data_IF_547197786652
#
_entry.id   IF_547197786652
#
_cell.length_a   1.000
_cell.length_b   1.000
_cell.length_c   1.000
_cell.angle_alpha   90.00
_cell.angle_beta   90.00
_cell.angle_gamma   90.00
#
_symmetry.space_group_name_H-M   'P 1'
#
loop_
_entity.id
_entity.type
_entity.pdbx_description
1 polymer ?
#
# COMPACT_ATOMS: atom_id res chain seq x y z
N UNK A 1 4.99 -7.69 3.29
CA UNK A 1 3.90 -9.22 2.95
C UNK A 1 5.36 -10.26 2.48
N UNK A 2 4.35 -11.11 2.19
CA UNK A 2 5.61 -12.19 1.05
C UNK A 2 4.54 -13.34 0.90
N UNK A 3 5.11 -13.74 -0.65
CA UNK A 3 4.28 -14.75 -0.96
C UNK A 3 4.56 -16.51 -0.04
N UNK A 4 5.49 -16.17 0.80
CA UNK A 4 5.80 -17.64 1.83
C UNK A 4 4.61 -17.14 2.76
N UNK A 5 3.72 -16.20 3.09
CA UNK A 5 3.17 -15.91 4.11
C UNK A 5 2.41 -15.09 3.95
N UNK A 6 1.21 -15.41 2.82
CA UNK A 6 0.67 -14.37 2.25
C UNK A 6 -0.83 -13.79 3.21
N UNK A 7 -0.93 -14.99 4.13
CA UNK A 7 -2.43 -14.84 4.88
C UNK A 7 -2.00 -14.17 6.32
N UNK A 8 -0.59 -14.05 6.52
CA UNK A 8 -0.13 -12.96 7.76
C UNK A 8 0.25 -11.53 7.85
N UNK A 9 0.07 -11.00 6.48
CA UNK A 9 0.25 -9.61 6.33
C UNK A 9 -0.17 -9.62 5.10
N UNK A 10 -1.22 -8.40 4.87
CA UNK A 10 -1.98 -8.03 3.51
C UNK A 10 -1.29 -7.44 2.80
N UNK A 11 -1.10 -8.05 1.53
CA UNK A 11 -0.31 -7.33 0.15
C UNK A 11 -1.00 -6.00 -0.27
N UNK A 12 -0.45 -5.12 -0.95
CA UNK A 12 -0.80 -4.25 -1.12
C UNK A 12 -2.56 -3.73 -1.46
N UNK A 13 -2.54 -4.92 -2.85
CA UNK A 13 -3.68 -4.44 -3.25
C UNK A 13 -4.84 -5.15 -2.37
N UNK A 14 -4.63 -6.21 -1.74
CA UNK A 14 -5.73 -6.31 -0.57
C UNK A 14 -5.87 -5.75 0.10
N UNK A 15 -4.65 -4.42 0.77
CA UNK A 15 -5.09 -3.41 1.69
C UNK A 15 -5.94 -2.29 1.24
N UNK A 16 -6.11 -2.08 -0.18
CA UNK A 16 -7.03 -1.72 -0.92
C UNK A 16 -8.23 -1.62 -0.49
N UNK A 17 -8.25 -3.27 -1.18
CA UNK A 17 -9.88 -4.18 -1.21
C UNK A 17 -10.53 -3.99 0.49
N UNK A 18 -9.59 -4.54 1.00
CA UNK A 18 -10.23 -4.04 2.81
C UNK A 18 -10.39 -2.69 2.91
N UNK A 19 -9.45 -1.53 1.96
CA UNK A 19 -10.41 -0.50 2.71
C UNK A 19 -11.62 -0.17 2.09
N UNK A 20 -12.42 -0.84 1.07
CA UNK A 20 -13.21 -0.36 0.04
C UNK A 20 -14.37 -1.34 1.29
N UNK A 21 -14.25 -2.44 1.75
CA UNK A 21 -14.92 -3.62 1.69
C UNK A 21 -15.58 -2.25 3.74
N UNK A 22 -14.44 -1.90 4.71
CA UNK A 22 -15.28 -0.93 5.01
C UNK A 22 -15.45 0.00 5.10
N UNK A 23 -15.98 0.39 3.51
CA UNK A 23 -16.26 1.61 3.11
C UNK A 23 -15.42 2.77 3.84
N UNK A 24 -14.31 2.48 3.76
CA UNK A 24 -13.24 3.95 4.22
C UNK A 24 -13.53 5.07 3.38
N UNK A 25 -13.01 6.53 3.35
CA UNK A 25 -13.33 7.79 2.71
C UNK A 25 -11.84 7.63 1.89
N UNK A 26 -10.58 7.58 2.88
CA UNK A 26 -9.17 7.84 2.74
C UNK A 26 -8.39 6.84 3.48
N UNK A 27 -7.26 5.84 2.15
CA UNK A 27 -6.53 5.44 2.74
C UNK A 27 -4.94 5.63 2.88
N UNK A 28 -4.68 5.59 4.41
CA UNK A 28 -3.56 5.39 4.82
C UNK A 28 -2.60 4.21 4.67
N UNK A 29 -1.97 3.97 4.00
CA UNK A 29 -1.28 2.84 3.92
C UNK A 29 -0.05 3.13 5.20
N UNK A 30 0.05 1.97 6.26
CA UNK A 30 0.97 1.85 7.35
C UNK A 30 1.93 0.20 6.92
N UNK A 31 2.62 0.43 7.75
CA UNK A 31 3.75 -0.76 7.82
C UNK A 31 4.53 -0.55 6.53
N UNK A 32 5.18 0.33 6.01
CA UNK A 32 5.94 -0.06 4.83
C UNK A 32 6.91 1.24 5.24
N UNK A 33 8.17 1.28 4.49
CA UNK A 33 9.20 2.54 4.34
C UNK A 33 10.12 2.57 5.79
N UNK A 34 10.08 2.09 6.39
CA UNK A 34 11.13 1.90 7.86
C UNK A 34 11.99 0.41 8.15
N UNK A 35 11.46 -0.94 8.39
CA UNK A 35 12.34 -1.48 8.58
C UNK A 35 11.69 -2.65 7.38
N UNK A 36 13.12 -3.39 6.97
CA UNK A 36 13.10 -4.50 5.60
C UNK A 36 12.74 -5.64 6.88
N UNK A 37 11.35 -6.03 6.19
CA UNK A 37 11.01 -7.46 7.10
C UNK A 37 10.79 -8.14 5.92
N UNK A 38 10.84 -7.86 4.81
CA UNK A 38 10.33 -9.02 3.77
C UNK A 38 11.01 -8.76 2.36
N UNK A 39 11.40 -9.77 1.51
CA UNK A 39 12.32 -10.00 0.30
C UNK A 39 11.86 -8.77 -0.67
N UNK A 40 10.53 -7.76 -0.97
CA UNK A 40 10.26 -6.89 -1.55
C UNK A 40 11.39 -5.54 -1.28
N UNK A 41 11.19 -4.56 -2.49
CA UNK A 41 12.05 -3.52 -2.46
C UNK A 41 11.29 -3.01 -1.11
N UNK A 42 12.11 -1.70 -0.36
CA UNK A 42 11.39 -1.02 0.44
C UNK A 42 9.87 -0.12 -0.08
N UNK A 43 10.37 0.55 -0.88
CA UNK A 43 9.38 1.22 -1.98
C UNK A 43 8.35 0.50 -2.49
N UNK A 44 8.29 -0.80 -2.77
CA UNK A 44 7.75 -2.13 -3.82
C UNK A 44 5.99 -1.46 -3.20
N UNK A 45 5.73 -1.90 -1.73
CA UNK A 45 4.33 -1.34 -0.73
C UNK A 45 3.64 -0.60 -1.74
N UNK A 46 4.49 0.44 -1.40
CA UNK A 46 3.91 2.23 -1.97
C UNK A 46 3.42 2.13 -3.55
N UNK A 47 4.19 1.48 -4.08
CA UNK A 47 4.30 1.82 -5.67
C UNK A 47 2.91 1.19 -5.80
N UNK A 48 2.66 -0.19 -5.38
CA UNK A 48 1.57 -1.12 -5.17
C UNK A 48 0.39 -0.37 -5.04
N UNK A 49 0.43 0.00 -3.60
CA UNK A 49 -0.82 0.43 -3.10
C UNK A 49 -1.11 1.92 -4.03
N UNK A 50 -0.52 2.53 -4.69
CA UNK A 50 -0.80 3.97 -5.67
C UNK A 50 -1.49 3.10 -7.04
N UNK A 51 -1.03 2.02 -7.52
CA UNK A 51 -1.83 1.62 -9.19
C UNK A 51 -2.82 1.25 -8.47
N UNK A 52 -2.97 0.12 -7.17
CA UNK A 52 -4.19 -0.71 -7.02
C UNK A 52 -5.31 0.14 -7.07
N UNK A 53 -5.24 1.36 -6.09
CA UNK A 53 -5.71 2.55 -5.58
C UNK A 53 -6.37 3.67 -6.54
N UNK A 54 -5.28 3.76 -7.60
CA UNK A 54 -6.18 4.06 -9.23
C UNK A 54 -6.76 3.61 -9.64
N UNK A 55 -6.61 2.00 -10.00
CA UNK A 55 -7.42 0.96 -10.69
C UNK A 55 -9.16 1.26 -9.63
N UNK A 56 -9.03 1.38 -8.35
CA UNK A 56 -9.97 0.68 -7.84
C UNK A 56 -10.67 2.42 -7.12
N UNK A 57 -10.60 3.53 -7.67
CA UNK A 57 -11.20 4.96 -7.67
C UNK A 57 -10.76 5.39 -5.92
N UNK A 58 -9.75 4.58 -5.21
CA UNK A 58 -9.67 4.77 -3.69
C UNK A 58 -8.50 5.71 -3.68
N UNK A 59 -8.77 7.16 -2.97
CA UNK A 59 -8.05 8.14 -2.30
C UNK A 59 -7.18 7.47 -1.45
N UNK A 60 -5.99 7.93 -1.72
CA UNK A 60 -4.54 7.75 -0.56
C UNK A 60 -3.90 9.15 -0.40
N UNK A 61 -3.17 8.87 1.03
CA UNK A 61 -2.48 9.47 1.44
C UNK A 61 -1.24 8.97 2.03
N UNK A 62 0.10 9.65 1.45
CA UNK A 62 1.37 9.04 2.73
C UNK A 62 2.37 10.14 2.31
N UNK A 63 2.14 10.34 3.90
CA UNK A 63 2.93 11.68 4.57
C UNK A 63 3.93 11.26 4.75
N UNK A 64 4.91 11.96 4.75
CA UNK A 64 6.62 11.62 4.85
C UNK A 64 6.78 11.36 6.47
N UNK A 65 7.61 10.47 7.16
CA UNK A 65 8.05 9.97 8.71
C UNK A 65 7.85 11.49 9.17
N UNK A 66 7.18 12.07 10.02
CA UNK A 66 6.74 12.66 11.58
C UNK A 66 5.78 13.81 10.50
N UNK A 67 5.36 13.58 9.38
CA UNK A 67 4.24 14.67 9.03
C UNK A 67 2.64 14.97 9.58
N UNK A 68 1.82 15.85 10.14
CA UNK A 68 0.73 15.42 10.12
C UNK A 68 -0.10 15.34 9.58
N UNK A 69 -1.90 15.18 9.39
CA UNK A 69 -2.27 14.89 8.09
C UNK A 69 -3.59 14.61 8.58
N UNK A 70 -4.68 15.43 8.24
CA UNK A 70 -5.58 15.81 8.50
C UNK A 70 -6.74 15.50 7.26
N UNK A 71 -7.21 14.09 7.98
CA UNK A 71 -8.38 13.24 6.92
C UNK A 71 -9.54 13.87 6.15
N UNK A 72 -9.66 14.74 6.58
CA UNK A 72 -10.87 15.53 5.92
C UNK A 72 -10.46 16.73 4.70
N UNK A 73 -8.97 17.04 5.26
CA UNK A 73 -8.38 18.00 4.10
C UNK A 73 -6.58 17.42 3.77
N UNK A 74 -6.72 16.25 2.84
CA UNK A 74 -5.67 15.57 2.42
C UNK A 74 -4.68 16.31 2.01
N UNK A 75 -3.88 16.21 2.06
CA UNK A 75 -2.72 17.35 1.05
C UNK A 75 -2.47 16.37 -0.53
N UNK A 76 -1.95 17.02 -1.71
CA UNK A 76 -1.81 16.47 -2.73
C UNK A 76 -0.93 15.41 -2.37
N UNK A 77 -0.95 14.33 -3.17
CA UNK A 77 0.18 12.97 -2.81
C UNK A 77 1.41 12.80 -3.10
N UNK A 78 2.53 13.21 -2.90
CA UNK A 78 4.00 14.11 -3.19
C UNK A 78 5.02 12.51 -2.69
N UNK A 79 5.47 11.61 -4.22
CA UNK A 79 5.95 10.90 -3.50
C UNK A 79 7.54 11.41 -2.87
N UNK A 80 7.66 11.14 -1.81
CA UNK A 80 8.83 11.52 -0.68
C UNK A 80 10.26 10.25 -0.77
N UNK A 81 9.30 9.20 -1.53
CA UNK A 81 10.98 7.82 -1.76
C UNK A 81 11.45 8.02 -3.18
N UNK A 82 12.93 7.43 -2.94
CA UNK A 82 13.11 7.69 -4.56
C UNK A 82 11.90 6.48 -5.43
N UNK A 83 12.72 6.86 -7.13
CA UNK A 83 12.38 6.09 -8.00
C UNK A 83 13.53 4.80 -7.75
N UNK A 84 12.89 3.61 -7.64
CA UNK A 84 14.11 2.34 -7.79
C UNK A 84 12.84 1.18 -8.66
N UNK A 85 13.51 0.50 -8.81
CA UNK A 85 12.75 -1.13 -9.45
C UNK A 85 12.08 -1.43 -8.51
N UNK A 86 11.19 -2.02 -8.36
CA UNK A 86 9.97 -2.68 -8.11
C UNK A 86 8.91 -3.68 -9.08
N UNK A 87 8.68 -4.75 -8.55
CA UNK A 87 7.68 -5.47 -9.03
C UNK A 87 6.13 -5.34 -8.97
N UNK A 88 5.07 -5.36 -9.91
CA UNK A 88 3.75 -5.12 -10.39
C UNK A 88 3.00 -6.48 -9.55
N UNK A 89 2.03 -6.27 -9.26
CA UNK A 89 1.12 -7.55 -8.40
C UNK A 89 1.01 -8.75 -9.81
N UNK A 90 1.37 -8.04 -10.95
CA UNK A 90 1.32 -9.02 -12.38
C UNK A 90 2.93 -9.60 -12.43
N UNK A 91 3.19 -9.28 -11.87
CA UNK A 91 4.93 -9.57 -11.64
C UNK A 91 4.95 -10.89 -11.04
N UNK A 92 4.48 -9.97 -9.23
CA UNK A 92 5.13 -11.04 -8.13
C UNK A 92 3.75 -10.95 -7.80
N UNK A 93 2.74 -11.67 -7.81
CA UNK A 93 1.21 -11.54 -7.13
C UNK A 93 1.55 -12.20 -6.10
N UNK A 94 0.72 -11.64 -4.57
CA UNK A 94 0.89 -12.11 -3.23
C UNK A 94 -0.62 -12.12 -3.35
N UNK A 95 -1.48 -13.23 -3.08
CA UNK A 95 -2.64 -13.55 -3.12
C UNK A 95 -3.15 -14.46 -1.71
N UNK A 96 -3.42 -13.42 -1.05
CA UNK A 96 -3.85 -13.42 0.76
C UNK A 96 -5.11 -14.53 0.35
N UNK A 97 -5.28 -15.39 0.91
CA UNK A 97 -5.87 -16.78 0.37
C UNK A 97 -7.83 -16.66 1.82
N UNK A 98 -7.31 -15.58 2.45
CA UNK A 98 -8.97 -15.55 2.99
C UNK A 98 -9.26 -14.10 3.50
N UNK A 99 -9.43 -13.41 2.14
CA UNK A 99 -9.87 -12.18 1.76
C UNK A 99 -10.99 -12.17 1.19
N UNK A 100 -12.11 -13.44 0.86
CA UNK A 100 -12.94 -13.59 0.39
C UNK A 100 -14.12 -13.86 1.42
#
# INVERSE_FOLDING_TARGET
>A
YGQAWPDWHLGPEQAVRAQQMVRGELLLPVHWGLFDLAYHGWTEPIERVLVAADEAGTAVVAPRPGESVEPTRPPPLLAWWPEVPWRSAREYPIIATKVD
#
